data_IF_018926960475
#
_entry.id   IF_018926960475
#
_cell.length_a   1.000
_cell.length_b   1.000
_cell.length_c   1.000
_cell.angle_alpha   90.00
_cell.angle_beta   90.00
_cell.angle_gamma   90.00
#
_symmetry.space_group_name_H-M   'P 1'
#
loop_
_entity.id
_entity.type
_entity.pdbx_description
1 polymer ?
#
# COMPACT_ATOMS: atom_id res chain seq x y z
N UNK A 1 -17.42 -19.88 20.77
CA UNK A 1 -16.74 -18.81 20.07
C UNK A 1 -16.30 -19.39 18.45
N UNK A 2 -17.21 -18.96 17.79
CA UNK A 2 -16.96 -19.42 16.44
C UNK A 2 -15.69 -18.57 15.89
N UNK A 3 -14.84 -19.28 15.65
CA UNK A 3 -13.22 -18.90 15.21
C UNK A 3 -13.41 -19.06 14.20
N UNK A 4 -13.72 -17.91 13.26
CA UNK A 4 -13.79 -17.85 11.82
C UNK A 4 -12.30 -18.36 11.45
N UNK A 5 -11.98 -19.52 10.37
CA UNK A 5 -11.22 -19.99 9.81
C UNK A 5 -9.60 -19.46 9.69
N UNK A 6 -8.46 -19.75 9.95
CA UNK A 6 -7.29 -18.98 9.15
C UNK A 6 -7.65 -18.81 7.59
N UNK A 7 -7.37 -17.38 6.98
CA UNK A 7 -7.31 -17.11 5.61
C UNK A 7 -6.59 -18.29 4.76
N UNK A 8 -6.28 -18.96 3.76
CA UNK A 8 -6.01 -19.11 2.47
C UNK A 8 -6.07 -18.88 1.42
N UNK A 9 -5.11 -18.53 0.50
CA UNK A 9 -5.56 -18.51 -0.90
C UNK A 9 -6.22 -19.45 -1.92
N UNK A 10 -7.18 -18.83 -2.60
CA UNK A 10 -7.24 -17.87 -2.70
C UNK A 10 -8.57 -17.35 -1.92
N UNK A 11 -8.02 -15.95 -1.51
CA UNK A 11 -9.11 -14.54 -1.25
C UNK A 11 -9.79 -14.22 -1.60
N UNK A 12 -11.19 -14.15 -1.56
CA UNK A 12 -12.58 -13.20 -2.08
C UNK A 12 -13.21 -11.62 -1.18
N UNK A 13 -11.95 -10.32 -1.87
CA UNK A 13 -12.87 -8.99 -1.35
C UNK A 13 -13.90 -8.83 -1.70
N UNK A 14 -14.71 -7.75 -0.75
CA UNK A 14 -15.68 -7.09 -1.10
C UNK A 14 -15.11 -5.96 -2.61
N UNK A 15 -16.52 -5.56 -2.79
CA UNK A 15 -16.47 -4.58 -3.73
C UNK A 15 -16.77 -3.38 -3.11
N UNK A 16 -17.65 -2.32 -3.65
CA UNK A 16 -17.37 -0.96 -3.92
C UNK A 16 -17.90 -0.94 -2.56
N UNK A 17 -17.81 0.29 -1.48
CA UNK A 17 -18.51 0.74 -0.29
C UNK A 17 -18.85 2.35 -0.80
N UNK A 18 -18.37 3.11 -1.34
CA UNK A 18 -18.91 4.32 -1.81
C UNK A 18 -19.91 4.39 -2.53
N UNK A 19 -19.58 3.90 -4.08
CA UNK A 19 -20.36 4.10 -4.97
C UNK A 19 -22.21 3.24 -4.69
N UNK A 20 -22.00 2.09 -3.72
CA UNK A 20 -22.78 1.26 -3.49
C UNK A 20 -23.70 2.45 -2.64
N UNK A 21 -22.87 3.16 -1.83
CA UNK A 21 -23.71 3.91 -0.21
C UNK A 21 -24.90 5.23 -1.32
N UNK A 22 -23.61 5.47 -2.53
CA UNK A 22 -24.51 6.68 -2.93
C UNK A 22 -25.64 6.12 -4.14
N UNK A 23 -25.90 4.39 -4.74
CA UNK A 23 -26.88 4.22 -4.81
C UNK A 23 -28.09 4.35 -3.64
N UNK A 24 -27.57 3.91 -2.75
CA UNK A 24 -28.36 3.82 -1.28
C UNK A 24 -28.95 5.67 -0.95
N UNK A 25 -28.37 6.74 -1.53
CA UNK A 25 -29.14 7.77 -1.06
C UNK A 25 -28.30 8.57 -0.42
N UNK A 26 -26.77 8.29 -0.29
CA UNK A 26 -25.96 8.95 0.46
C UNK A 26 -25.63 10.23 -0.55
N UNK A 27 -25.26 11.74 -0.08
CA UNK A 27 -24.95 13.01 -0.76
C UNK A 27 -23.78 12.78 -1.64
N UNK A 28 -23.57 13.29 -2.49
CA UNK A 28 -21.94 13.74 -2.98
C UNK A 28 -21.08 14.63 -2.35
N UNK A 29 -20.31 14.32 -1.80
CA UNK A 29 -19.40 15.64 -1.00
C UNK A 29 -19.81 15.38 0.36
N UNK A 30 -20.06 14.90 1.27
CA UNK A 30 -20.39 14.21 2.60
C UNK A 30 -19.27 13.51 3.03
N UNK A 31 -19.39 13.65 4.76
CA UNK A 31 -18.71 12.71 5.34
C UNK A 31 -19.46 11.07 5.24
N UNK A 32 -18.47 10.06 4.26
CA UNK A 32 -19.06 8.65 4.41
C UNK A 32 -19.38 7.92 5.60
N UNK A 33 -18.20 8.38 6.51
CA UNK A 33 -18.18 7.73 7.75
C UNK A 33 -19.17 8.09 8.31
N UNK A 34 -19.17 9.68 8.48
CA UNK A 34 -20.36 10.52 9.77
C UNK A 34 -22.18 9.40 9.08
N UNK A 35 -21.89 9.58 7.41
CA UNK A 35 -23.54 9.35 7.17
C UNK A 35 -23.76 7.58 7.12
N UNK A 36 -22.57 7.09 7.41
CA UNK A 36 -22.92 5.73 7.40
C UNK A 36 -23.32 5.26 8.71
N UNK A 37 -22.96 5.97 9.93
CA UNK A 37 -23.37 6.19 11.24
C UNK A 37 -24.73 6.53 11.35
N UNK A 38 -25.34 7.21 10.65
CA UNK A 38 -26.47 7.87 10.30
C UNK A 38 -27.45 7.20 10.04
N UNK A 39 -27.03 6.07 8.95
CA UNK A 39 -27.66 5.62 7.97
C UNK A 39 -27.16 3.98 8.17
N UNK A 40 -26.93 3.33 9.94
CA UNK A 40 -26.16 1.95 9.46
C UNK A 40 -26.32 0.80 9.18
N UNK A 41 -28.33 0.87 8.67
CA UNK A 41 -29.03 0.09 7.61
C UNK A 41 -28.34 -0.27 6.41
N UNK A 42 -27.95 0.76 5.56
CA UNK A 42 -27.57 1.08 4.42
C UNK A 42 -25.74 0.33 4.52
N UNK A 43 -25.34 0.10 5.47
CA UNK A 43 -23.81 -0.32 5.69
C UNK A 43 -24.33 -2.07 5.67
N UNK A 44 -24.95 -2.28 6.70
CA UNK A 44 -25.21 -3.74 7.07
C UNK A 44 -25.96 -4.43 6.11
N UNK A 45 -26.66 -3.63 5.31
CA UNK A 45 -27.48 -4.82 4.46
C UNK A 45 -26.89 -4.63 2.84
N UNK A 46 -26.10 -3.83 2.29
CA UNK A 46 -24.44 -4.06 1.99
C UNK A 46 -23.35 -4.91 1.98
N UNK A 47 -23.17 -5.16 3.69
CA UNK A 47 -21.85 -5.57 3.67
C UNK A 47 -22.53 -7.58 3.90
N UNK A 48 -23.65 -7.23 4.37
CA UNK A 48 -24.21 -8.64 4.83
C UNK A 48 -24.52 -9.40 2.84
N UNK A 49 -24.92 -8.63 1.81
CA UNK A 49 -24.98 -9.14 0.71
C UNK A 49 -23.19 -9.06 -0.01
N UNK A 50 -22.49 -8.66 0.51
CA UNK A 50 -21.24 -9.19 -0.33
C UNK A 50 -20.87 -10.41 0.83
N UNK A 51 -21.10 -10.44 1.97
CA UNK A 51 -20.59 -11.87 2.68
C UNK A 51 -21.36 -13.31 1.87
N UNK A 52 -22.97 -12.57 1.50
CA UNK A 52 -23.95 -13.66 0.97
C UNK A 52 -23.17 -13.70 -0.28
N UNK A 53 -22.66 -13.05 -1.17
CA UNK A 53 -21.97 -13.14 -2.55
C UNK A 53 -20.63 -13.47 -2.47
N UNK A 54 -20.04 -14.48 -1.26
CA UNK A 54 -19.09 -15.10 -0.79
C UNK A 54 -17.52 -14.04 -0.63
N UNK A 55 -17.64 -12.83 0.12
CA UNK A 55 -16.75 -12.17 0.23
C UNK A 55 -16.24 -13.06 1.68
N UNK A 56 -15.14 -13.15 1.63
CA UNK A 56 -14.33 -13.82 2.34
C UNK A 56 -13.44 -12.80 3.80
N UNK A 57 -13.20 -11.49 3.21
CA UNK A 57 -12.67 -10.43 4.21
C UNK A 57 -13.77 -9.06 3.80
N UNK A 58 -14.49 -8.41 4.42
CA UNK A 58 -15.23 -7.22 4.63
C UNK A 58 -14.51 -6.22 4.62
N UNK A 59 -14.40 -4.93 3.98
CA UNK A 59 -13.19 -3.77 4.07
C UNK A 59 -14.40 -2.58 5.17
N UNK A 60 -14.08 -2.35 6.26
CA UNK A 60 -14.54 -1.29 7.02
C UNK A 60 -14.65 0.27 6.71
N UNK A 61 -15.61 0.55 6.66
CA UNK A 61 -15.79 2.09 5.81
C UNK A 61 -15.24 3.30 6.72
N UNK A 62 -14.00 2.59 6.83
CA UNK A 62 -13.10 3.54 8.08
C UNK A 62 -11.90 4.47 7.10
N UNK A 63 -12.15 4.32 5.38
CA UNK A 63 -11.30 5.10 4.17
C UNK A 63 -10.73 6.45 4.94
N UNK A 64 -11.75 7.78 5.55
CA UNK A 64 -11.36 8.44 5.67
C UNK A 64 -10.93 8.87 6.90
N UNK A 65 -11.18 7.68 8.01
CA UNK A 65 -11.06 8.09 9.62
C UNK A 65 -10.31 8.62 10.05
N UNK A 66 -9.24 9.08 9.48
CA UNK A 66 -7.88 10.32 10.25
C UNK A 66 -8.42 11.02 10.25
N UNK A 67 -7.51 11.70 11.44
CA UNK A 67 -7.52 13.11 11.96
C UNK A 67 -7.93 14.12 11.00
N UNK A 68 -6.97 14.86 9.95
CA UNK A 68 -7.00 15.35 8.98
C UNK A 68 -8.39 15.33 7.94
N UNK A 69 -8.73 13.85 7.60
CA UNK A 69 -9.61 13.77 6.73
C UNK A 69 -11.11 14.27 7.72
N UNK A 70 -11.09 13.76 9.31
CA UNK A 70 -12.45 14.18 10.06
C UNK A 70 -12.81 15.48 10.49
N UNK A 71 -11.29 16.53 10.28
CA UNK A 71 -11.48 17.44 10.48
C UNK A 71 -11.72 18.58 9.36
N UNK A 72 -11.72 18.17 8.48
CA UNK A 72 -12.38 19.03 7.45
C UNK A 72 -13.72 19.16 7.19
N UNK A 73 -14.32 18.23 8.04
CA UNK A 73 -16.23 18.32 8.29
C UNK A 73 -16.27 18.28 9.51
N UNK A 74 -15.36 18.89 10.41
CA UNK A 74 -15.64 19.49 11.73
C UNK A 74 -15.78 18.51 12.74
N UNK A 75 -15.12 17.25 12.58
CA UNK A 75 -15.29 15.95 13.35
C UNK A 75 -13.61 15.92 14.00
N UNK A 76 -13.20 17.12 14.06
CA UNK A 76 -11.87 16.66 15.14
C UNK A 76 -11.67 15.84 16.38
N UNK A 77 -10.52 15.22 16.85
CA UNK A 77 -10.98 14.56 18.02
C UNK A 77 -11.49 13.12 18.28
N UNK A 78 -12.67 12.77 17.17
CA UNK A 78 -13.00 11.73 16.91
C UNK A 78 -12.49 10.32 16.44
N UNK A 79 -11.28 10.75 15.92
CA UNK A 79 -10.22 9.26 15.43
C UNK A 79 -11.09 8.05 15.73
N UNK A 80 -10.77 7.89 17.06
CA UNK A 80 -11.12 6.63 17.96
C UNK A 80 -12.67 6.18 17.96
N UNK A 81 -13.55 7.20 17.84
CA UNK A 81 -14.81 6.95 17.99
C UNK A 81 -15.25 6.55 17.24
N UNK A 82 -14.89 7.09 15.37
CA UNK A 82 -15.90 6.93 14.27
C UNK A 82 -14.73 4.88 13.98
N UNK A 83 -13.65 5.17 13.96
CA UNK A 83 -13.39 3.80 13.41
C UNK A 83 -13.57 2.34 14.57
N UNK A 84 -13.82 2.31 15.64
CA UNK A 84 -14.48 1.63 16.69
C UNK A 84 -15.85 1.73 16.08
N UNK A 85 -16.85 2.51 15.76
CA UNK A 85 -18.59 2.34 15.35
C UNK A 85 -18.47 1.83 14.52
N UNK A 86 -17.57 2.31 13.27
CA UNK A 86 -17.42 1.58 11.83
C UNK A 86 -17.31 0.46 12.15
N UNK A 87 -16.08 -0.34 12.53
CA UNK A 87 -15.68 -1.56 12.04
C UNK A 87 -16.63 -2.24 13.32
N UNK A 88 -17.21 -2.25 13.98
CA UNK A 88 -18.31 -2.77 14.92
C UNK A 88 -19.34 -3.50 13.73
N UNK A 89 -19.65 -2.15 13.30
CA UNK A 89 -20.90 -2.20 12.25
C UNK A 89 -20.51 -3.84 11.23
N UNK A 90 -19.18 -3.35 10.52
CA UNK A 90 -18.72 -4.66 9.60
C UNK A 90 -18.82 -5.48 10.52
N UNK A 91 -18.17 -5.61 11.80
CA UNK A 91 -18.44 -6.86 12.19
C UNK A 91 -19.68 -7.62 12.70
N UNK A 92 -20.30 -6.53 13.03
CA UNK A 92 -22.27 -7.15 12.92
C UNK A 92 -22.86 -7.68 11.42
N UNK A 93 -22.42 -7.06 10.50
CA UNK A 93 -22.23 -7.55 8.75
C UNK A 93 -21.46 -8.72 8.95
N UNK A 94 -20.53 -8.81 9.33
CA UNK A 94 -19.66 -9.97 8.89
C UNK A 94 -20.33 -11.28 9.62
N UNK A 95 -20.82 -11.33 10.92
CA UNK A 95 -22.01 -12.37 10.78
C UNK A 95 -21.10 -13.79 11.54
N UNK A 96 -19.74 -13.31 11.81
CA UNK A 96 -18.99 -14.71 11.98
C UNK A 96 -18.28 -15.62 10.54
N UNK A 97 -18.61 -15.01 9.64
CA UNK A 97 -18.50 -15.48 8.10
C UNK A 97 -17.30 -14.65 7.45
N UNK A 98 -17.38 -13.85 7.73
CA UNK A 98 -16.00 -12.46 6.99
C UNK A 98 -15.07 -12.55 8.14
N UNK A 99 -13.48 -11.83 7.83
CA UNK A 99 -12.93 -11.15 8.68
C UNK A 99 -13.24 -9.45 8.29
N UNK A 100 -12.96 -9.11 9.06
CA UNK A 100 -13.05 -7.79 8.80
C UNK A 100 -11.78 -6.83 8.85
N UNK A 101 -11.39 -5.86 7.58
CA UNK A 101 -10.23 -4.99 7.74
C UNK A 101 -10.20 -3.98 7.86
N UNK A 102 -10.17 -3.22 8.46
CA UNK A 102 -9.61 -1.55 8.90
C UNK A 102 -8.77 -0.87 7.81
N UNK A 103 -9.60 -0.21 6.88
CA UNK A 103 -9.34 0.59 6.23
C UNK A 103 -8.80 2.10 6.31
N UNK A 104 -7.62 2.03 5.54
CA UNK A 104 -6.81 3.29 5.65
C UNK A 104 -6.43 4.11 4.39
N UNK A 105 -6.73 5.44 4.04
CA UNK A 105 -6.58 5.81 2.87
C UNK A 105 -5.38 6.88 3.00
N UNK A 106 -5.35 7.56 2.03
CA UNK A 106 -4.30 8.91 1.76
C UNK A 106 -4.67 9.78 2.63
N UNK A 107 -3.87 10.36 3.62
CA UNK A 107 -4.48 11.96 3.99
C UNK A 107 -4.42 12.60 3.59
N UNK A 108 -3.98 13.28 2.51
CA UNK A 108 -3.64 14.04 1.36
C UNK A 108 -2.66 15.17 1.31
N UNK A 109 -1.66 14.77 2.88
CA UNK A 109 -0.72 15.94 3.08
C UNK A 109 0.54 14.92 2.07
N UNK A 110 1.88 15.76 1.72
CA UNK A 110 2.68 15.85 1.33
C UNK A 110 3.72 15.99 2.44
N UNK A 111 4.36 15.46 1.90
CA UNK A 111 6.31 15.59 2.81
C UNK A 111 6.85 16.76 2.16
N UNK A 112 8.01 17.57 3.16
CA UNK A 112 8.89 18.65 2.21
C UNK A 112 9.54 17.85 1.48
N UNK A 113 10.28 18.45 0.42
CA UNK A 113 10.14 19.91 -0.39
C UNK A 113 8.68 20.25 -0.78
N UNK A 114 7.73 18.88 -1.16
CA UNK A 114 6.21 18.74 -2.26
C UNK A 114 5.49 19.20 -0.84
N UNK A 115 5.32 19.71 -0.09
CA UNK A 115 4.29 20.18 1.16
C UNK A 115 5.27 20.44 2.38
N UNK A 116 3.96 20.28 3.35
CA UNK A 116 4.13 21.34 4.85
C UNK A 116 4.47 20.37 5.94
N UNK A 117 4.01 18.65 5.77
CA UNK A 117 4.27 17.85 6.31
C UNK A 117 5.61 17.41 6.40
N UNK A 118 6.05 16.70 7.85
CA UNK A 118 6.87 16.24 8.56
C UNK A 118 6.39 14.73 7.75
N UNK A 119 7.39 13.71 7.43
CA UNK A 119 7.19 12.18 7.69
C UNK A 119 6.90 11.53 9.01
N UNK A 120 7.10 11.94 9.68
CA UNK A 120 6.81 12.15 11.64
C UNK A 120 5.26 12.32 11.74
N UNK A 121 4.76 13.44 11.20
CA UNK A 121 3.30 14.27 11.21
C UNK A 121 2.54 13.20 10.44
N UNK A 122 3.21 12.33 9.47
CA UNK A 122 2.26 11.37 8.72
C UNK A 122 2.13 9.68 9.64
N UNK A 123 3.10 9.73 10.23
CA UNK A 123 3.47 8.63 11.09
C UNK A 123 2.35 8.55 11.85
N UNK A 124 2.41 9.76 12.36
CA UNK A 124 1.38 9.80 13.74
C UNK A 124 0.27 10.09 13.84
N UNK A 125 -0.37 10.78 12.39
CA UNK A 125 -1.81 10.55 12.30
C UNK A 125 -2.10 9.07 11.57
N UNK A 126 -1.41 8.22 11.20
CA UNK A 126 -1.36 6.91 10.32
C UNK A 126 -1.73 6.22 12.02
N UNK A 127 -0.98 6.48 13.02
CA UNK A 127 -0.83 5.74 14.27
C UNK A 127 -2.09 6.03 15.21
N UNK A 128 -2.39 7.03 15.08
CA UNK A 128 -3.62 7.24 15.72
C UNK A 128 -5.11 6.90 15.12
N UNK A 129 -4.86 6.28 14.04
CA UNK A 129 -6.27 5.77 13.13
C UNK A 129 -5.74 3.97 13.64
N UNK A 130 -4.64 3.51 13.09
CA UNK A 130 -4.31 2.02 13.28
C UNK A 130 -4.30 1.88 14.71
N UNK A 131 -3.89 2.05 15.42
CA UNK A 131 -4.58 2.12 17.00
C UNK A 131 -5.62 2.05 17.28
N UNK A 132 -6.59 2.98 16.87
CA UNK A 132 -7.87 2.78 17.12
C UNK A 132 -8.75 2.04 16.28
N UNK A 133 -8.14 1.41 15.18
CA UNK A 133 -8.24 -0.13 14.46
C UNK A 133 -8.28 -1.30 15.29
N UNK A 134 -7.29 -1.02 15.43
CA UNK A 134 -6.60 -2.03 16.88
C UNK A 134 -7.52 -2.22 17.96
N UNK A 135 -7.73 -1.39 18.56
CA UNK A 135 -8.61 -1.24 19.47
C UNK A 135 -10.07 -1.60 19.47
N UNK A 136 -10.53 -1.61 18.24
CA UNK A 136 -11.65 -1.93 17.36
C UNK A 136 -11.87 -2.96 17.01
N UNK A 137 -10.84 -4.30 17.68
CA UNK A 137 -10.20 -5.74 16.69
C UNK A 137 -10.71 -5.91 15.37
N UNK A 138 -10.11 -5.17 14.46
CA UNK A 138 -10.26 -5.11 13.01
C UNK A 138 -9.35 -6.95 13.14
N UNK A 139 -9.55 -7.53 11.78
CA UNK A 139 -8.50 -9.28 11.61
C UNK A 139 -7.79 -8.70 11.22
N UNK A 140 -7.45 -7.68 10.59
CA UNK A 140 -6.31 -7.28 9.59
C UNK A 140 -6.40 -5.33 9.17
N UNK A 141 -5.03 -5.09 8.62
CA UNK A 141 -5.12 -3.29 8.02
C UNK A 141 -5.33 -3.47 6.56
N UNK A 142 -5.94 -2.71 6.27
CA UNK A 142 -5.70 -2.45 4.47
C UNK A 142 -5.41 -0.82 4.13
N UNK A 143 -4.31 -0.64 3.67
CA UNK A 143 -3.82 0.28 2.89
C UNK A 143 -4.01 0.67 1.50
N UNK A 144 -5.26 1.26 1.44
CA UNK A 144 -5.84 1.40 0.27
C UNK A 144 -5.87 2.41 -0.60
N UNK A 145 -5.60 2.41 -1.66
CA UNK A 145 -5.52 3.51 -3.02
C UNK A 145 -4.54 4.77 -2.64
N UNK A 146 -3.33 3.69 -1.91
CA UNK A 146 -2.12 4.64 -2.01
C UNK A 146 -1.23 5.47 -3.37
N UNK A 147 -0.65 6.82 -3.34
CA UNK A 147 -0.93 7.18 -4.57
C UNK A 147 1.02 7.44 -4.25
N UNK A 148 1.49 7.65 -3.08
CA UNK A 148 2.97 8.41 -2.41
C UNK A 148 3.19 7.06 -1.89
N UNK A 149 4.59 7.05 -2.30
CA UNK A 149 5.66 6.39 -1.60
C UNK A 149 6.02 6.89 0.22
N UNK A 150 5.78 7.92 0.13
CA UNK A 150 5.69 8.23 1.73
C UNK A 150 4.43 7.88 2.64
N UNK A 151 3.35 8.29 2.10
CA UNK A 151 2.00 8.29 3.34
C UNK A 151 2.10 6.65 3.10
N UNK A 152 2.59 5.51 2.18
CA UNK A 152 2.38 4.14 2.20
C UNK A 152 3.24 3.49 3.55
N UNK A 153 4.59 3.97 3.61
CA UNK A 153 5.82 4.03 4.26
C UNK A 153 5.84 3.95 5.42
N UNK A 154 4.65 5.42 5.92
CA UNK A 154 4.53 5.92 7.11
C UNK A 154 3.45 5.13 7.68
N UNK A 155 1.92 5.03 7.07
CA UNK A 155 0.90 3.95 7.69
C UNK A 155 1.46 2.05 7.73
N UNK A 156 2.39 1.80 7.07
CA UNK A 156 3.18 0.42 7.16
C UNK A 156 3.88 0.95 9.06
N UNK A 157 4.26 1.85 8.76
CA UNK A 157 5.43 1.91 9.78
C UNK A 157 3.92 2.64 11.51
N UNK A 158 3.21 2.57 10.85
CA UNK A 158 2.44 2.95 11.97
C UNK A 158 1.42 1.93 12.08
N UNK A 159 1.09 0.74 11.32
CA UNK A 159 0.25 -0.38 11.40
C UNK A 159 1.33 -1.25 12.10
N UNK A 160 2.31 -1.19 12.27
CA UNK A 160 3.86 -2.22 12.64
C UNK A 160 3.76 -2.43 14.23
N UNK A 161 3.74 -0.87 14.39
CA UNK A 161 4.32 -0.40 15.58
C UNK A 161 3.27 -0.41 16.65
N UNK A 162 1.78 -0.45 16.28
CA UNK A 162 0.83 -0.78 17.31
C UNK A 162 0.28 -2.05 17.35
N UNK A 163 0.32 -3.31 16.20
CA UNK A 163 -0.36 -4.74 16.37
C UNK A 163 0.82 -5.42 15.24
N UNK A 164 0.16 -6.94 15.40
CA UNK A 164 1.17 -7.95 14.52
C UNK A 164 0.38 -8.42 13.54
N UNK A 165 -0.99 -7.84 13.53
CA UNK A 165 -1.92 -8.50 12.53
C UNK A 165 -1.14 -7.89 11.33
N UNK A 166 -1.61 -8.97 10.31
CA UNK A 166 -1.25 -8.28 8.87
C UNK A 166 -1.60 -7.67 8.20
N UNK A 167 -0.69 -6.58 7.62
CA UNK A 167 -0.66 -5.64 6.85
C UNK A 167 -1.00 -5.51 5.27
N UNK A 168 -2.16 -5.22 4.63
CA UNK A 168 -1.96 -5.38 2.88
C UNK A 168 -1.91 -3.91 2.52
N UNK A 169 -1.26 -3.92 1.96
CA UNK A 169 -1.30 -2.30 0.74
C UNK A 169 -1.72 -2.77 -0.96
N UNK A 170 -2.46 -1.61 -1.62
CA UNK A 170 -2.70 -1.26 -2.61
C UNK A 170 -2.35 0.30 -3.17
N UNK A 171 -2.08 -0.13 -4.32
CA UNK A 171 -1.83 1.17 -4.83
C UNK A 171 -3.04 1.21 -6.21
N UNK A 172 -2.80 2.41 -6.62
CA UNK A 172 -3.57 3.02 -7.33
C UNK A 172 -2.43 3.92 -8.27
N UNK A 173 -2.80 3.34 -9.83
CA UNK A 173 -1.89 3.77 -10.98
C UNK A 173 -2.94 4.30 -12.00
N UNK A 174 -2.00 4.97 -13.13
CA UNK A 174 -2.17 4.99 -14.36
C UNK A 174 -1.83 3.42 -15.62
N UNK A 175 -2.23 3.98 -16.83
CA UNK A 175 -1.70 2.64 -17.56
C UNK A 175 -0.06 2.29 -17.78
N UNK A 176 0.25 3.66 -17.39
CA UNK A 176 1.72 2.93 -17.72
C UNK A 176 2.73 2.33 -16.26
N UNK A 177 1.49 2.31 -14.83
CA UNK A 177 2.42 1.96 -14.12
C UNK A 177 2.41 3.24 -12.70
N UNK A 178 1.95 4.27 -13.32
CA UNK A 178 2.71 5.47 -11.94
C UNK A 178 1.46 5.74 -11.29
N UNK A 179 1.92 6.18 -10.06
CA UNK A 179 1.52 6.83 -9.27
C UNK A 179 0.98 7.88 -9.59
N UNK A 180 -0.28 9.05 -9.02
CA UNK A 180 -0.26 10.61 -9.50
C UNK A 180 1.58 11.36 -8.81
N UNK A 181 1.91 10.76 -7.36
CA UNK A 181 3.39 11.15 -7.59
C UNK A 181 4.20 11.00 -8.61
N UNK A 182 4.31 10.06 -9.56
CA UNK A 182 5.18 9.55 -10.45
C UNK A 182 5.81 8.24 -9.65
N UNK A 183 5.59 7.62 -8.87
CA UNK A 183 5.99 6.22 -8.62
C UNK A 183 5.93 4.98 -9.34
N UNK A 184 6.83 4.07 -9.78
CA UNK A 184 6.15 3.03 -10.41
C UNK A 184 5.88 1.73 -9.40
N UNK A 185 4.44 1.66 -9.73
CA UNK A 185 4.25 0.17 -9.05
C UNK A 185 5.61 -0.64 -8.33
N UNK A 186 6.28 -0.58 -9.60
CA UNK A 186 7.68 -1.79 -9.01
C UNK A 186 8.19 -1.35 -8.23
N UNK A 187 8.70 -0.29 -7.94
CA UNK A 187 9.31 0.39 -6.91
C UNK A 187 8.07 0.02 -5.67
N UNK A 188 7.10 0.49 -5.31
CA UNK A 188 5.88 0.29 -4.49
C UNK A 188 6.24 -0.97 -4.24
N UNK A 189 5.53 -1.74 -5.04
CA UNK A 189 6.03 -3.53 -4.27
C UNK A 189 7.58 -3.88 -3.44
N UNK A 190 8.16 -3.02 -4.21
CA UNK A 190 9.84 -3.85 -3.83
C UNK A 190 10.23 -3.36 -2.59
N UNK A 191 9.94 -1.91 -2.52
CA UNK A 191 9.91 -1.30 -0.91
C UNK A 191 9.06 -1.94 0.33
N UNK A 192 7.17 -2.10 -0.37
CA UNK A 192 6.54 -2.43 1.38
C UNK A 192 6.98 -3.93 1.08
N UNK A 193 7.10 -4.98 0.24
CA UNK A 193 7.69 -5.82 0.76
C UNK A 193 8.52 -6.33 1.37
N UNK A 194 9.82 -5.16 1.20
CA UNK A 194 10.83 -5.45 1.61
C UNK A 194 10.93 -4.56 3.57
N UNK A 195 9.64 -3.76 3.82
CA UNK A 195 9.10 -3.76 4.78
C UNK A 195 8.17 -4.52 5.53
N UNK A 196 8.14 -5.82 4.89
CA UNK A 196 7.38 -6.81 5.87
C UNK A 196 5.69 -6.92 5.53
N UNK A 197 5.21 -5.95 4.28
CA UNK A 197 3.75 -6.20 4.17
C UNK A 197 3.53 -7.53 4.27
N UNK A 198 2.33 -7.87 4.36
CA UNK A 198 1.48 -9.41 4.39
C UNK A 198 1.13 -9.88 2.80
N UNK A 199 0.66 -8.60 2.02
CA UNK A 199 0.22 -8.67 0.64
C UNK A 199 0.23 -6.89 -0.03
N UNK A 200 0.79 -7.41 -1.16
CA UNK A 200 0.50 -6.22 -2.57
C UNK A 200 -0.48 -5.89 -3.54
N UNK A 201 -0.92 -4.92 -3.54
CA UNK A 201 -1.56 -5.10 -5.15
C UNK A 201 -1.89 -3.57 -5.55
N UNK A 202 -2.94 -3.88 -6.70
CA UNK A 202 -3.73 -2.48 -6.79
C UNK A 202 -4.87 -2.54 -7.15
N UNK A 203 -5.55 -1.24 -6.91
CA UNK A 203 -6.63 -0.93 -6.52
C UNK A 203 -7.19 0.05 -7.67
N UNK A 204 -8.79 0.11 -7.66
CA UNK A 204 -9.32 1.12 -8.73
C UNK A 204 -8.92 0.84 -10.50
N UNK A 205 -7.47 1.77 -10.13
CA UNK A 205 -6.69 2.18 -11.55
C UNK A 205 -6.98 2.04 -12.68
N UNK A 206 -7.30 2.45 -14.42
CA UNK A 206 -7.51 2.16 -15.70
C UNK A 206 -8.74 0.90 -15.92
N UNK A 207 -8.58 -0.33 -15.07
CA UNK A 207 -9.65 -0.83 -15.48
C UNK A 207 -8.67 -1.99 -15.09
N UNK A 208 -9.88 -3.18 -15.70
CA UNK A 208 -9.28 -4.55 -15.00
C UNK A 208 -8.05 -5.33 -16.47
N UNK A 209 -8.07 -4.81 -17.64
CA UNK A 209 -7.23 -5.16 -18.61
C UNK A 209 -5.50 -3.93 -18.31
N UNK A 210 -5.59 -2.97 -17.87
CA UNK A 210 -3.94 -1.85 -17.82
C UNK A 210 -4.22 -2.51 -15.86
N UNK A 211 -4.60 -3.16 -15.25
CA UNK A 211 -4.01 -3.43 -14.11
C UNK A 211 -3.76 -5.00 -14.05
N UNK A 212 -4.05 -5.91 -15.03
CA UNK A 212 -3.62 -6.93 -15.74
C UNK A 212 -1.63 -6.93 -15.72
N UNK A 213 -2.02 -5.96 -17.06
CA UNK A 213 -0.85 -5.74 -17.79
C UNK A 213 0.23 -5.42 -16.73
N UNK A 214 -0.45 -4.26 -15.49
CA UNK A 214 1.03 -4.45 -14.29
C UNK A 214 0.97 -5.33 -13.22
N UNK A 215 0.10 -6.41 -12.76
CA UNK A 215 0.25 -7.59 -12.48
C UNK A 215 1.21 -8.55 -12.92
N UNK A 216 0.98 -8.82 -14.43
CA UNK A 216 2.08 -9.47 -14.84
C UNK A 216 3.92 -9.15 -14.62
N UNK A 217 3.49 -7.45 -14.91
CA UNK A 217 5.20 -6.91 -15.19
C UNK A 217 5.73 -7.29 -13.38
N UNK A 218 4.50 -6.97 -12.32
CA UNK A 218 5.17 -7.12 -10.45
C UNK A 218 5.32 -8.72 -10.64
N UNK A 219 4.71 -9.85 -11.23
CA UNK A 219 5.35 -10.87 -10.57
C UNK A 219 5.87 -11.62 -10.18
N UNK A 220 7.50 -11.14 -11.24
CA UNK A 220 8.86 -11.79 -11.26
C UNK A 220 9.40 -11.32 -9.96
N UNK A 221 8.87 -10.34 -9.79
CA UNK A 221 9.71 -9.69 -8.22
C UNK A 221 9.10 -10.01 -7.04
N UNK A 222 7.12 -10.10 -6.76
CA UNK A 222 6.25 -10.05 -6.03
C UNK A 222 6.96 -11.31 -5.06
N UNK A 223 7.46 -11.39 -3.85
CA UNK A 223 7.41 -12.22 -2.38
C UNK A 223 6.06 -12.70 -2.18
N UNK A 224 5.09 -11.51 -2.00
CA UNK A 224 4.20 -11.84 -1.32
C UNK A 224 3.23 -11.80 -1.77
N UNK A 225 1.79 -12.55 -1.80
CA UNK A 225 0.69 -12.84 -2.75
C UNK A 225 0.18 -11.23 -3.08
N UNK A 226 -0.35 -11.11 -4.31
CA UNK A 226 -0.82 -9.48 -5.17
C UNK A 226 -2.56 -9.64 -4.64
N UNK A 227 -2.47 -9.02 -4.49
CA UNK A 227 -3.72 -8.60 -5.28
C UNK A 227 -4.47 -7.31 -6.04
N UNK A 228 -6.01 -8.19 -6.78
CA UNK A 228 -6.80 -7.25 -7.49
C UNK A 228 -8.39 -6.62 -7.38
N UNK A 229 -7.86 -5.31 -7.21
CA UNK A 229 -9.73 -4.65 -7.05
C UNK A 229 -9.92 -4.05 -7.78
N UNK A 230 -9.67 -4.20 -9.04
CA UNK A 230 -10.07 -3.50 -10.10
C UNK A 230 -11.23 -2.59 -9.93
N UNK A 231 -11.64 -1.25 -10.58
CA UNK A 231 -12.79 -0.49 -10.63
C UNK A 231 -13.94 -1.31 -11.96
N UNK A 232 -15.10 -0.97 -11.99
CA UNK A 232 -15.66 -1.63 -12.97
C UNK A 232 -15.95 -1.29 -14.34
N UNK A 233 -14.42 -1.28 -14.96
CA UNK A 233 -13.93 -0.40 -15.98
C UNK A 233 -13.68 1.27 -15.58
N UNK A 234 -13.63 1.73 -16.77
CA UNK A 234 -13.38 3.57 -16.82
C UNK A 234 -14.82 4.16 -16.27
N UNK A 235 -14.18 5.04 -15.16
CA UNK A 235 -15.79 5.90 -15.20
C UNK A 235 -15.67 6.70 -16.06
N UNK A 236 -17.21 6.69 -16.15
CA UNK A 236 -17.88 7.68 -17.95
C UNK A 236 -18.99 8.97 -17.09
N UNK A 237 -18.52 10.13 -17.72
CA UNK A 237 -19.01 11.48 -16.75
C UNK A 237 -20.43 10.99 -17.49
N UNK A 238 -21.76 10.76 -17.13
CA UNK A 238 -23.27 10.74 -17.00
C UNK A 238 -24.02 11.70 -16.50
N UNK A 239 -24.29 12.75 -16.71
CA UNK A 239 -25.17 13.94 -16.01
C UNK A 239 -24.42 14.33 -15.09
N UNK A 240 -22.90 14.66 -15.45
CA UNK A 240 -22.33 15.46 -13.90
C UNK A 240 -21.54 13.83 -12.82
N UNK A 241 -22.05 12.74 -12.90
CA UNK A 241 -21.91 11.40 -12.21
C UNK A 241 -21.28 10.20 -12.87
N UNK A 242 -20.10 9.95 -12.47
CA UNK A 242 -18.95 8.50 -13.01
C UNK A 242 -19.91 7.36 -12.87
N UNK A 243 -20.45 6.76 -13.91
CA UNK A 243 -20.88 6.10 -14.21
C UNK A 243 -19.90 4.53 -14.51
N UNK A 244 -19.65 3.28 -14.07
CA UNK A 244 -19.45 2.53 -14.41
C UNK A 244 -20.26 1.44 -15.07
N UNK A 245 -19.28 0.83 -15.80
CA UNK A 245 -20.28 0.16 -17.77
C UNK A 245 -19.56 -1.53 -17.69
N UNK A 246 -18.60 -2.06 -16.73
CA UNK A 246 -17.71 -3.39 -16.39
C UNK A 246 -19.35 -4.09 -16.26
N UNK A 247 -19.69 -5.02 -16.23
CA UNK A 247 -19.98 -6.23 -15.88
C UNK A 247 -20.06 -6.91 -15.32
N UNK A 248 -20.59 -8.04 -14.37
CA UNK A 248 -20.13 -9.09 -13.38
C UNK A 248 -19.19 -10.02 -13.93
N UNK A 249 -20.02 -10.23 -15.41
CA UNK A 249 -19.31 -11.27 -16.55
C UNK A 249 -17.88 -11.18 -17.22
N UNK A 250 -17.77 -9.45 -17.33
CA UNK A 250 -16.86 -8.73 -17.93
C UNK A 250 -15.83 -8.87 -16.69
N UNK A 251 -15.95 -8.82 -15.41
CA UNK A 251 -15.01 -8.72 -14.58
C UNK A 251 -14.25 -9.79 -14.73
N UNK A 252 -15.65 -10.99 -13.99
CA UNK A 252 -15.17 -12.39 -13.68
C UNK A 252 -14.12 -12.99 -14.47
N UNK A 253 -14.18 -12.54 -16.19
CA UNK A 253 -13.73 -12.95 -17.15
C UNK A 253 -11.98 -12.91 -17.04
N UNK A 254 -11.55 -11.86 -15.88
CA UNK A 254 -10.28 -11.62 -15.57
C UNK A 254 -9.96 -12.82 -14.32
N UNK A 255 -10.82 -13.52 -13.60
CA UNK A 255 -9.99 -14.32 -12.53
C UNK A 255 -9.15 -14.96 -12.93
N UNK A 256 -9.20 -15.89 -13.91
CA UNK A 256 -8.07 -16.75 -14.68
C UNK A 256 -6.71 -16.07 -14.66
N UNK A 257 -6.72 -14.96 -16.00
CA UNK A 257 -5.86 -14.15 -16.35
C UNK A 257 -4.95 -13.74 -14.98
N UNK A 258 -5.55 -13.18 -14.13
CA UNK A 258 -5.13 -12.21 -12.63
C UNK A 258 -4.71 -13.52 -12.02
N UNK A 259 -4.98 -14.61 -11.83
CA UNK A 259 -4.51 -15.98 -11.37
C UNK A 259 -3.24 -15.99 -11.90
N UNK A 260 -3.47 -16.53 -12.78
CA UNK A 260 -2.08 -16.52 -14.16
C UNK A 260 -0.86 -15.34 -13.60
N UNK A 261 -1.25 -14.09 -13.44
CA UNK A 261 -0.38 -13.44 -13.28
C UNK A 261 -0.31 -12.88 -11.59
N UNK A 262 -0.04 -14.22 -11.34
CA UNK A 262 -0.06 -14.21 -9.78
C UNK A 262 -0.83 -13.62 -7.89
N UNK A 263 -1.95 -13.36 -8.95
CA UNK A 263 -2.83 -13.10 -7.93
C UNK A 263 -3.54 -14.17 -6.83
N UNK A 264 -3.54 -13.57 -6.02
CA UNK A 264 -4.30 -14.31 -4.90
C UNK A 264 -5.37 -14.06 -3.99
N UNK A 265 -5.69 -12.48 -4.03
CA UNK A 265 -7.06 -11.85 -3.56
C UNK A 265 -7.09 -11.04 -4.38
N UNK A 266 -8.64 -11.03 -4.31
CA UNK A 266 -9.24 -10.68 -5.57
C UNK A 266 -10.97 -10.00 -4.90
N UNK A 267 -10.95 -8.73 -5.42
CA UNK A 267 -11.92 -7.74 -5.40
C UNK A 267 -12.11 -7.06 -5.85
N UNK A 268 -13.10 -6.19 -5.58
CA UNK A 268 -13.74 -4.82 -6.97
C UNK A 268 -13.15 -3.49 -6.17
N UNK A 269 -13.01 -2.49 -6.50
CA UNK A 269 -12.98 -0.93 -6.24
C UNK A 269 -15.05 -0.71 -6.67
N UNK A 270 -14.28 0.69 -7.29
CA UNK A 270 -15.48 1.56 -7.86
C UNK A 270 -16.61 1.07 -8.93
N UNK A 271 -17.63 0.89 -8.88
CA UNK A 271 -18.75 0.41 -9.53
C UNK A 271 -19.17 -0.68 -9.71
N UNK A 272 -17.91 -1.41 -9.02
CA UNK A 272 -18.42 -3.12 -8.24
C UNK A 272 -19.66 -3.41 -7.19
N UNK A 273 -20.59 -4.46 -7.45
CA UNK A 273 -22.06 -4.98 -6.75
C UNK A 273 -21.82 -6.07 -6.01
N UNK A 274 -22.16 -6.68 -5.30
CA UNK A 274 -22.54 -7.79 -4.64
C UNK A 274 -22.15 -8.79 -5.99
N UNK A 275 -23.21 -8.78 -6.97
CA UNK A 275 -23.30 -9.70 -8.17
C UNK A 275 -21.84 -9.48 -9.03
N UNK A 276 -20.98 -8.40 -9.06
CA UNK A 276 -19.93 -9.04 -9.72
C UNK A 276 -18.83 -9.98 -8.69
N UNK A 277 -19.02 -9.56 -6.86
CA UNK A 277 -18.41 -10.50 -6.05
C UNK A 277 -18.71 -11.68 -6.34
N UNK A 278 -20.02 -11.83 -6.75
CA UNK A 278 -20.36 -13.33 -6.60
C UNK A 278 -20.13 -13.89 -8.12
N UNK A 279 -20.04 -13.58 -9.17
CA UNK A 279 -19.40 -14.02 -10.46
C UNK A 279 -17.90 -13.70 -10.31
N UNK A 280 -17.72 -13.28 -9.72
CA UNK A 280 -16.02 -13.49 -9.39
C UNK A 280 -15.35 -14.20 -8.69
N UNK A 281 -16.16 -14.39 -7.36
CA UNK A 281 -16.15 -15.60 -6.76
C UNK A 281 -16.25 -17.13 -7.53
N UNK A 282 -17.14 -17.15 -8.51
CA UNK A 282 -17.76 -18.09 -8.88
C UNK A 282 -16.43 -18.57 -10.33
N UNK A 283 -15.94 -17.45 -10.58
CA UNK A 283 -14.73 -17.65 -11.60
C UNK A 283 -13.33 -18.15 -11.25
N UNK A 284 -13.66 -17.23 -9.74
CA UNK A 284 -11.65 -17.96 -9.04
C UNK A 284 -12.17 -19.08 -8.48
N UNK A 285 -13.45 -19.81 -8.44
CA UNK A 285 -13.68 -20.55 -7.58
C UNK A 285 -13.50 -22.15 -8.58
N UNK A 286 -13.02 -21.83 -10.15
CA UNK A 286 -13.05 -22.76 -10.99
C UNK A 286 -11.70 -22.78 -11.64
N UNK A 287 -10.85 -21.91 -11.08
CA UNK A 287 -9.04 -22.02 -11.29
C UNK A 287 -8.09 -23.29 -10.79
N UNK A 288 -7.62 -23.35 -11.50
CA UNK A 288 -6.21 -24.46 -10.99
C UNK A 288 -5.53 -23.67 -10.56
N UNK A 289 -5.11 -23.43 -9.40
CA UNK A 289 -4.02 -22.63 -8.84
C UNK A 289 -2.51 -23.20 -8.75
N UNK A 290 -3.05 -24.72 -8.95
CA UNK A 290 -1.64 -25.86 -8.51
C UNK A 290 -0.94 -25.44 -9.84
N UNK A 291 -1.43 -24.69 -10.97
CA UNK A 291 -0.72 -24.93 -12.30
C UNK A 291 -0.08 -24.06 -12.41
N UNK A 292 -0.05 -23.05 -11.30
CA UNK A 292 0.45 -21.79 -11.56
C UNK A 292 1.75 -21.87 -10.56
N UNK A 293 3.64 -21.99 -11.40
CA UNK A 293 4.28 -22.35 -10.29
C UNK A 293 4.79 -20.91 -10.11
N UNK A 294 5.51 -20.54 -9.04
CA UNK A 294 6.38 -19.10 -8.97
C UNK A 294 7.14 -19.12 -9.64
N UNK A 295 7.65 -17.84 -10.16
CA UNK A 295 8.77 -17.27 -11.02
C UNK A 295 9.54 -17.92 -10.32
N UNK A 296 11.06 -18.74 -11.19
CA UNK A 296 12.60 -18.79 -10.59
C UNK A 296 12.70 -17.53 -10.74
N UNK A 297 13.44 -17.10 -9.57
CA UNK A 297 14.11 -15.62 -8.95
C UNK A 297 15.68 -16.14 -9.75
N UNK A 298 16.37 -14.83 -10.51
CA UNK A 298 18.19 -14.66 -10.81
C UNK A 298 18.27 -14.39 -9.01
N UNK A 299 19.24 -15.51 -8.63
CA UNK A 299 20.10 -14.65 -7.18
C UNK A 299 20.96 -13.39 -7.84
N UNK A 300 21.40 -13.62 -8.82
CA UNK A 300 22.41 -12.20 -8.89
C UNK A 300 21.33 -11.07 -9.03
N UNK A 301 19.89 -10.86 -9.42
CA UNK A 301 19.16 -9.50 -9.41
C UNK A 301 18.90 -9.38 -7.91
N UNK A 302 19.36 -8.16 -6.97
CA UNK A 302 18.70 -7.95 -5.96
C UNK A 302 18.50 -6.60 -6.11
N UNK A 303 16.38 -6.26 -6.03
CA UNK A 303 15.88 -5.88 -6.13
C UNK A 303 16.10 -4.40 -5.47
N UNK A 304 16.53 -2.83 -5.57
CA UNK A 304 16.56 -2.18 -4.54
C UNK A 304 15.42 -1.10 -5.72
N UNK A 305 15.05 0.10 -4.97
CA UNK A 305 14.13 1.37 -5.30
C UNK A 305 14.47 2.74 -4.65
N UNK A 306 14.21 3.13 -5.28
CA UNK A 306 14.17 4.68 -4.95
C UNK A 306 12.43 4.91 -4.55
N UNK A 307 12.67 6.10 -4.35
CA UNK A 307 11.08 6.89 -4.30
C UNK A 307 10.37 6.60 -5.39
N UNK A 308 11.23 6.61 -6.42
CA UNK A 308 10.07 6.48 -7.64
C UNK A 308 10.30 5.60 -8.60
N UNK A 309 11.20 4.59 -8.70
CA UNK A 309 11.96 4.16 -9.78
C UNK A 309 12.30 2.64 -9.33
N UNK A 310 12.49 1.51 -10.00
CA UNK A 310 13.29 -0.09 -9.31
C UNK A 310 14.05 0.37 -9.82
N UNK A 311 15.05 -0.39 -9.11
CA UNK A 311 16.57 -0.31 -9.55
C UNK A 311 17.27 -1.82 -9.19
N UNK A 312 17.78 -2.58 -9.67
CA UNK A 312 18.63 -3.88 -9.47
C UNK A 312 19.95 -3.89 -9.56
N UNK A 313 20.57 -4.24 -8.21
CA UNK A 313 21.94 -4.34 -8.28
C UNK A 313 22.46 -5.73 -7.87
N UNK A 314 23.78 -6.36 -8.38
CA UNK A 314 24.20 -7.35 -8.30
C UNK A 314 25.11 -7.16 -6.60
N UNK A 315 25.17 -8.79 -6.86
CA UNK A 315 26.43 -8.62 -5.36
C UNK A 315 28.18 -8.41 -5.47
N UNK A 316 28.03 -7.83 -6.26
CA UNK A 316 29.34 -7.14 -6.71
C UNK A 316 29.20 -5.63 -7.62
N UNK A 317 27.95 -5.33 -7.35
CA UNK A 317 27.95 -4.01 -7.53
C UNK A 317 28.96 -2.61 -7.40
N UNK A 318 29.20 -2.38 -8.41
CA UNK A 318 30.07 -0.72 -8.32
C UNK A 318 29.39 0.23 -7.48
N UNK A 319 30.30 0.47 -6.27
CA UNK A 319 29.25 1.85 -5.42
C UNK A 319 30.03 3.24 -5.84
N UNK A 320 29.61 4.13 -5.84
CA UNK A 320 29.88 5.29 -6.25
C UNK A 320 30.80 6.25 -5.54
N UNK A 321 31.46 6.86 -5.16
CA UNK A 321 32.43 7.95 -4.36
C UNK A 321 31.48 8.44 -3.33
N UNK A 322 31.38 8.04 -2.31
CA UNK A 322 30.32 8.13 -0.98
C UNK A 322 30.46 10.07 -0.93
N UNK A 323 28.56 10.37 -0.93
CA UNK A 323 28.94 11.60 -0.96
C UNK A 323 28.12 12.34 0.43
N UNK A 324 28.53 13.19 1.08
CA UNK A 324 28.70 13.74 1.93
C UNK A 324 27.58 14.43 2.02
N UNK A 325 26.46 14.65 3.17
CA UNK A 325 25.54 15.81 3.14
C UNK A 325 25.98 16.94 3.56
N UNK A 326 25.52 17.75 2.34
CA UNK A 326 25.63 19.28 2.05
C UNK A 326 24.83 19.89 1.70
N UNK A 327 24.63 21.50 1.73
CA UNK A 327 23.66 22.24 1.44
C UNK A 327 23.40 22.07 -0.44
N UNK A 328 24.47 21.31 -1.03
CA UNK A 328 24.95 20.79 -2.34
C UNK A 328 24.22 19.82 -2.85
N UNK A 329 23.89 18.88 -1.73
CA UNK A 329 23.61 17.03 -2.09
C UNK A 329 22.66 17.23 -3.08
N UNK A 330 21.73 17.92 -3.21
CA UNK A 330 20.69 17.64 -4.69
C UNK A 330 21.63 17.65 -5.68
N UNK A 331 22.57 18.72 -5.85
CA UNK A 331 23.54 18.91 -7.60
C UNK A 331 24.60 17.46 -7.44
N UNK A 332 25.12 17.01 -6.25
CA UNK A 332 25.92 16.22 -6.03
C UNK A 332 25.36 14.73 -6.28
N UNK A 333 24.20 14.28 -6.25
CA UNK A 333 23.65 13.44 -6.04
C UNK A 333 22.63 13.50 -7.94
N UNK A 334 22.57 14.97 -8.40
CA UNK A 334 22.39 14.28 -9.76
C UNK A 334 23.77 14.69 -10.89
N UNK A 335 24.72 15.16 -10.54
CA UNK A 335 26.35 15.07 -10.89
C UNK A 335 26.58 13.38 -10.98
N UNK A 336 26.49 12.96 -9.90
CA UNK A 336 26.89 11.35 -9.73
C UNK A 336 25.93 10.32 -10.35
N UNK A 337 24.52 10.49 -10.90
CA UNK A 337 23.84 9.44 -11.31
C UNK A 337 24.30 10.07 -13.02
N UNK A 338 24.24 11.32 -13.42
CA UNK A 338 24.05 11.86 -14.96
C UNK A 338 25.43 11.78 -15.37
N UNK A 339 26.69 12.25 -14.76
CA UNK A 339 28.12 12.64 -15.54
C UNK A 339 29.15 11.39 -15.20
N UNK A 340 29.04 10.83 -13.70
CA UNK A 340 29.64 9.61 -12.94
C UNK A 340 29.21 8.78 -12.94
N UNK A 341 28.00 7.67 -13.96
CA UNK A 341 27.14 6.69 -13.08
C UNK A 341 27.92 5.51 -12.73
N UNK A 342 27.69 4.94 -11.52
CA UNK A 342 28.27 3.77 -11.40
C UNK A 342 26.82 2.72 -10.83
N UNK A 343 27.10 1.26 -10.82
CA UNK A 343 25.83 0.67 -10.25
C UNK A 343 25.40 0.99 -9.35
N UNK A 344 25.86 1.86 -8.31
CA UNK A 344 24.84 2.58 -7.35
C UNK A 344 25.68 3.78 -6.56
N UNK A 345 24.35 4.56 -5.77
CA UNK A 345 24.82 5.63 -5.27
C UNK A 345 25.24 5.50 -3.40
N UNK A 346 26.46 5.81 -3.20
CA UNK A 346 26.27 6.38 -1.73
C UNK A 346 26.56 7.75 -1.31
N UNK A 347 25.38 7.77 0.17
CA UNK A 347 25.39 8.80 1.14
C UNK A 347 25.46 8.16 2.13
N UNK A 348 26.74 8.92 2.43
CA UNK A 348 26.95 9.14 4.14
C UNK A 348 26.29 9.71 4.44
N UNK A 349 25.71 9.62 6.22
CA UNK A 349 24.83 10.14 7.11
C UNK A 349 26.10 10.19 8.56
N UNK A 350 26.50 10.90 9.24
CA UNK A 350 27.85 11.44 10.07
C UNK A 350 27.12 12.41 11.34
N UNK A 351 26.10 12.95 11.14
CA UNK A 351 25.78 14.09 12.39
C UNK A 351 24.09 14.38 12.10
N UNK A 352 23.43 14.77 12.97
CA UNK A 352 22.25 14.93 12.96
C UNK A 352 21.82 15.93 12.14
N UNK A 353 22.25 16.40 11.69
CA UNK A 353 22.10 17.47 10.57
C UNK A 353 21.87 16.91 9.67
N UNK A 354 22.36 16.11 8.93
CA UNK A 354 22.57 15.22 7.64
C UNK A 354 21.18 14.54 7.30
N UNK A 355 20.62 14.32 8.24
CA UNK A 355 19.28 13.67 8.06
C UNK A 355 18.16 14.59 7.86
N UNK A 356 18.04 15.78 7.93
CA UNK A 356 17.26 17.24 7.80
C UNK A 356 18.03 17.40 5.99
N UNK A 357 19.20 17.59 6.25
CA UNK A 357 19.62 17.02 4.80
C UNK A 357 19.28 16.36 3.55
N UNK A 358 19.86 15.41 3.81
CA UNK A 358 19.25 13.96 3.19
C UNK A 358 17.54 13.72 3.16
N UNK A 359 16.57 13.69 3.97
CA UNK A 359 15.40 14.11 4.08
C UNK A 359 14.19 14.72 3.13
N UNK A 360 15.16 16.21 2.87
CA UNK A 360 15.00 17.40 1.87
C UNK A 360 15.44 16.95 0.76
N UNK A 361 16.28 16.13 0.09
CA UNK A 361 17.07 15.78 -1.53
C UNK A 361 16.92 15.03 -1.58
N UNK A 362 16.89 13.42 -1.05
CA UNK A 362 16.33 12.14 -0.99
C UNK A 362 15.78 12.11 -2.74
N UNK A 363 15.10 13.00 -2.87
CA UNK A 363 13.68 12.63 -3.62
C UNK A 363 14.18 12.45 -5.20
N UNK A 364 15.73 13.40 -5.25
CA UNK A 364 16.18 13.37 -6.58
C UNK A 364 16.85 12.35 -6.63
N UNK A 365 17.22 10.75 -6.11
CA UNK A 365 17.84 9.83 -6.36
C UNK A 365 17.02 8.88 -7.30
N UNK A 366 17.49 8.17 -8.48
CA UNK A 366 16.57 7.44 -9.08
C UNK A 366 17.30 6.06 -9.09
N UNK A 367 18.92 6.41 -8.79
CA UNK A 367 19.86 4.88 -8.56
C UNK A 367 19.49 3.92 -7.33
N UNK A 368 19.88 3.01 -7.24
CA UNK A 368 20.17 2.35 -6.19
C UNK A 368 20.75 2.43 -5.16
N UNK A 369 20.50 2.76 -3.81
CA UNK A 369 20.61 3.92 -2.47
C UNK A 369 21.51 3.19 -1.70
N UNK A 370 23.21 2.78 -1.70
CA UNK A 370 24.24 2.42 -0.49
C UNK A 370 23.42 3.66 0.62
N UNK A 371 23.08 3.63 1.95
CA UNK A 371 23.00 4.39 2.86
C UNK A 371 24.01 4.24 4.01
N UNK A 372 24.89 4.70 4.01
CA UNK A 372 25.94 4.38 5.29
C UNK A 372 25.82 5.50 6.43
N UNK A 373 26.34 5.06 7.49
CA UNK A 373 26.93 5.45 8.97
C UNK A 373 27.38 4.34 9.33
N UNK A 374 28.34 4.84 10.45
CA UNK A 374 29.15 3.86 11.51
C UNK A 374 28.72 3.79 12.64
N UNK A 375 27.71 4.78 12.89
CA UNK A 375 26.63 4.86 14.05
C UNK A 375 25.22 4.56 13.68
N UNK A 376 24.87 3.27 14.74
CA UNK A 376 23.49 2.75 14.35
C UNK A 376 22.46 3.94 14.30
N UNK A 377 21.94 4.90 15.36
CA UNK A 377 21.15 5.96 15.57
C UNK A 377 20.91 6.33 14.44
N UNK A 378 21.70 6.96 13.44
CA UNK A 378 21.96 7.68 12.19
C UNK A 378 21.54 6.85 11.45
N UNK A 379 21.97 5.56 10.93
CA UNK A 379 21.63 5.14 10.17
C UNK A 379 20.32 4.62 10.12
N UNK A 380 19.92 3.62 11.20
CA UNK A 380 18.19 3.89 11.34
C UNK A 380 17.39 4.54 11.30
N UNK A 381 17.33 6.32 11.85
CA UNK A 381 16.70 7.55 11.59
C UNK A 381 16.85 7.69 9.69
N UNK A 382 17.85 7.51 9.39
CA UNK A 382 18.10 7.82 8.08
C UNK A 382 17.21 6.85 7.07
N UNK A 383 17.53 5.28 7.69
CA UNK A 383 16.29 4.49 6.80
C UNK A 383 14.82 4.38 7.17
N UNK A 384 14.49 5.16 8.03
CA UNK A 384 12.94 5.77 8.28
C UNK A 384 12.87 6.52 7.02
N UNK A 385 13.77 7.93 7.60
CA UNK A 385 13.28 8.76 6.18
C UNK A 385 13.33 8.52 4.98
N UNK A 386 14.07 7.25 4.64
CA UNK A 386 14.10 7.04 3.50
C UNK A 386 13.22 6.14 2.58
N UNK A 387 12.58 7.03 1.63
CA UNK A 387 11.19 6.50 0.69
C UNK A 387 11.46 5.32 -0.47
N UNK A 388 12.97 4.86 -0.17
CA UNK A 388 13.72 3.89 -1.02
C UNK A 388 13.43 2.57 -0.36
N UNK A 389 14.26 1.89 -1.04
CA UNK A 389 15.01 0.56 -0.23
C UNK A 389 16.28 0.79 -0.89
N UNK A 390 16.65 1.19 0.28
CA UNK A 390 18.38 1.23 0.50
C UNK A 390 19.16 -0.37 0.66
N UNK A 391 20.29 -0.12 0.04
CA UNK A 391 21.51 -1.33 0.78
C UNK A 391 22.26 -0.68 1.66
N UNK A 392 22.90 -1.86 1.73
CA UNK A 392 24.50 -2.02 2.83
C UNK A 392 25.56 -2.99 2.03
N UNK A 393 26.37 -1.71 1.69
CA UNK A 393 27.50 -2.47 1.44
C UNK A 393 28.53 -3.25 1.80
N UNK A 394 28.14 -3.33 3.63
CA UNK A 394 29.49 -4.08 4.07
C UNK A 394 30.36 -3.51 4.75
N UNK A 395 30.47 -2.19 4.09
CA UNK A 395 31.78 -1.05 4.92
C UNK A 395 31.02 -0.61 6.07
N UNK A 396 32.15 -0.81 7.40
CA UNK A 396 31.33 0.16 8.88
C UNK A 396 31.68 -1.14 9.70
N UNK A 397 31.54 -0.86 11.14
CA UNK A 397 31.67 -1.65 12.00
C UNK A 397 30.45 -1.74 12.87
N UNK A 398 29.23 -2.00 12.13
CA UNK A 398 27.82 -2.57 12.97
C UNK A 398 27.90 -3.44 13.12
N UNK A 399 27.05 -3.84 14.52
CA UNK A 399 26.51 -5.09 14.78
C UNK A 399 25.45 -5.96 13.87
N UNK A 400 25.56 -7.26 13.66
CA UNK A 400 24.93 -7.74 12.51
C UNK A 400 23.69 -7.89 13.04
N UNK A 401 23.27 -8.04 14.52
CA UNK A 401 22.11 -8.40 14.52
C UNK A 401 21.14 -7.03 14.73
N UNK A 402 21.70 -5.83 14.92
CA UNK A 402 21.27 -4.47 14.51
C UNK A 402 20.82 -4.36 12.54
N UNK A 403 21.69 -4.51 11.75
CA UNK A 403 21.69 -4.61 10.31
C UNK A 403 20.38 -5.65 10.50
N UNK A 404 20.53 -7.21 10.46
CA UNK A 404 18.87 -7.86 10.85
C UNK A 404 17.84 -7.03 11.15
N UNK A 405 17.85 -6.21 12.24
CA UNK A 405 16.73 -5.51 12.16
C UNK A 405 16.26 -4.24 11.82
N UNK A 406 17.28 -3.76 10.95
CA UNK A 406 17.16 -2.74 10.05
C UNK A 406 16.55 -3.12 8.79
N UNK A 407 16.69 -4.64 8.42
CA UNK A 407 16.65 -5.34 7.30
C UNK A 407 14.72 -5.63 7.27
N UNK A 408 14.94 -6.04 8.51
CA UNK A 408 13.32 -6.24 8.94
C UNK A 408 12.02 -5.70 9.06
N UNK A 409 12.76 -4.28 9.65
CA UNK A 409 11.92 -3.09 9.67
C UNK A 409 11.87 -2.20 8.35
N UNK A 410 13.07 -1.74 8.25
CA UNK A 410 12.92 -0.77 7.01
C UNK A 410 12.91 -1.10 5.32
N UNK A 411 13.39 -2.71 5.15
CA UNK A 411 13.04 -3.62 4.18
C UNK A 411 15.03 -3.18 3.80
N UNK A 412 16.07 -2.92 4.38
CA UNK A 412 17.50 -2.69 4.00
C UNK A 412 17.86 -4.20 3.57
N UNK A 413 18.08 -3.89 2.62
CA UNK A 413 19.09 -5.22 1.60
C UNK A 413 21.18 -5.22 2.44
N UNK A 414 20.98 -5.95 2.37
CA UNK A 414 22.53 -6.48 3.17
C UNK A 414 23.31 -7.21 2.01
N UNK A 415 24.28 -6.71 1.25
CA UNK A 415 25.40 -7.05 0.76
C UNK A 415 26.45 -8.15 1.54
#
# INVERSE_FOLDING_TARGET
MDTIPPLSAPILLDGATGTELYKRGMPHGVCTEQWVLEHPDALLELQRAYVDAGSQVLIAPTFGANRVTLARYGLSGQVSVYNRRLAALTRKAAGGKARVAGDLAPTGKSIVPFGDASFEELVDIYTEQAAALEAAGVDLFLLETTMTMAEARAAVLACKSVSAKPVWVTFTCDENGRTLSGTDVLAALIVMQGMGVDAFGLNCCAGPAEMLEQLRRLTPYASVPLIAKPNAGLPQVVDGRAVYRCTPEELAAYAAPFAEAGVRMFGGCCGTTPEHIAALGDAVAAVDFSAFVPPERDPDVIPCASEKEARFITPDVDVGETIECSPDLMEDILAAEEEAPQGALKIAILEEDDLDIFAENQYVVKDALCLWSDVPELLERALRLYQGRAFWDGTGDLDDAFLEEMSRKYGLVLL
#
